data_IF_499692132876
#
_entry.id   IF_499692132876
#
_cell.length_a   1.000
_cell.length_b   1.000
_cell.length_c   1.000
_cell.angle_alpha   90.00
_cell.angle_beta   90.00
_cell.angle_gamma   90.00
#
_symmetry.space_group_name_H-M   'P 1'
#
loop_
_entity.id
_entity.type
_entity.pdbx_description
1 polymer ?
#
# COMPACT_ATOMS: atom_id res chain seq x y z
N UNK A 1 -5.25 -12.07 -13.03
CA UNK A 1 -4.37 -10.51 -12.89
C UNK A 1 -5.31 -9.75 -12.30
N UNK A 2 -4.42 -9.39 -10.93
CA UNK A 2 -4.52 -8.33 -10.24
C UNK A 2 -3.79 -7.23 -9.72
N UNK A 3 -3.81 -5.83 -9.95
CA UNK A 3 -3.49 -4.81 -10.00
C UNK A 3 -3.62 -4.60 -8.51
N UNK A 4 -2.07 -4.15 -7.58
CA UNK A 4 -1.85 -3.31 -6.16
C UNK A 4 -1.99 -1.74 -6.86
N UNK A 5 -2.69 -0.79 -5.87
CA UNK A 5 -2.19 0.72 -6.47
C UNK A 5 -1.79 1.26 -5.10
N UNK A 6 -1.28 2.13 -4.35
CA UNK A 6 -0.45 2.54 -3.62
C UNK A 6 -0.03 3.98 -3.76
N UNK A 7 -0.33 4.97 -2.88
CA UNK A 7 0.19 6.14 -2.73
C UNK A 7 1.26 6.37 -1.44
N UNK A 8 2.84 7.06 -2.11
CA UNK A 8 3.84 6.73 -1.37
C UNK A 8 4.31 8.61 -1.62
N UNK A 9 4.85 8.50 0.01
CA UNK A 9 5.72 10.01 -0.15
C UNK A 9 4.46 10.91 0.20
N UNK A 10 4.83 12.74 -0.16
CA UNK A 10 4.33 13.74 0.02
C UNK A 10 2.83 13.58 -1.03
N UNK A 11 1.59 14.39 -0.47
CA UNK A 11 0.31 14.42 -1.16
C UNK A 11 0.94 15.37 -1.63
N UNK A 12 0.26 15.23 -2.89
CA UNK A 12 0.03 16.35 -4.44
C UNK A 12 -0.90 15.99 -4.99
N UNK A 13 -1.69 17.30 -5.59
CA UNK A 13 -2.67 17.64 -6.16
C UNK A 13 -2.19 16.16 -7.78
N UNK A 14 -3.40 15.45 -7.93
CA UNK A 14 -3.63 14.50 -9.03
C UNK A 14 -3.33 13.73 -9.30
N UNK A 15 -3.17 13.04 -7.41
CA UNK A 15 -2.86 11.33 -7.11
C UNK A 15 -4.53 10.64 -7.08
N UNK A 16 -5.35 11.62 -7.04
CA UNK A 16 -6.98 10.92 -6.97
C UNK A 16 -7.25 10.79 -8.15
N UNK A 17 -7.50 11.75 -9.52
CA UNK A 17 -7.48 11.30 -11.18
C UNK A 17 -6.44 10.46 -11.48
N UNK A 18 -5.64 10.35 -10.76
CA UNK A 18 -4.24 8.95 -11.39
C UNK A 18 -4.99 7.44 -10.74
N UNK A 19 -5.06 7.94 -9.43
CA UNK A 19 -5.95 6.89 -9.46
C UNK A 19 -7.08 6.20 -10.05
N UNK A 20 -8.09 7.31 -10.76
CA UNK A 20 -9.41 6.87 -10.68
C UNK A 20 -9.01 6.58 -12.38
N UNK A 21 -7.92 7.14 -13.06
CA UNK A 21 -7.61 6.88 -14.51
C UNK A 21 -7.16 5.41 -14.46
N UNK A 22 -6.68 4.63 -13.66
CA UNK A 22 -6.00 3.17 -13.54
C UNK A 22 -7.33 2.36 -13.60
N UNK A 23 -8.22 2.71 -12.52
CA UNK A 23 -9.21 1.87 -12.25
C UNK A 23 -10.45 1.64 -12.89
N UNK A 24 -10.31 2.83 -13.93
CA UNK A 24 -11.59 2.90 -15.21
C UNK A 24 -10.87 2.23 -16.12
N UNK A 25 -9.17 2.22 -16.59
CA UNK A 25 -8.91 1.19 -17.58
C UNK A 25 -8.77 -0.10 -17.44
N UNK A 26 -8.28 -0.29 -15.90
CA UNK A 26 -8.33 -1.91 -15.26
C UNK A 26 -9.54 -1.99 -15.98
N UNK A 27 -10.83 -1.56 -15.03
CA UNK A 27 -12.31 -2.34 -15.41
C UNK A 27 -12.89 -2.31 -16.95
N UNK A 28 -12.15 -1.54 -17.39
CA UNK A 28 -12.26 -1.59 -19.26
C UNK A 28 -11.43 -2.99 -19.77
N UNK A 29 -10.46 -3.23 -18.80
CA UNK A 29 -9.91 -4.22 -19.32
C UNK A 29 -10.52 -5.79 -18.78
N UNK A 30 -11.48 -5.96 -17.86
CA UNK A 30 -11.93 -6.81 -16.87
C UNK A 30 -10.88 -7.07 -15.58
N UNK A 31 -9.42 -6.00 -15.60
CA UNK A 31 -8.85 -6.19 -14.21
C UNK A 31 -9.04 -5.85 -13.21
N UNK A 32 -8.88 -6.39 -11.95
CA UNK A 32 -9.33 -6.09 -10.65
C UNK A 32 -7.90 -5.47 -10.20
N UNK A 33 -8.42 -4.27 -9.68
CA UNK A 33 -7.94 -3.37 -8.55
C UNK A 33 -8.06 -3.34 -7.14
N UNK A 34 -7.09 -3.57 -6.51
CA UNK A 34 -6.64 -3.48 -5.17
C UNK A 34 -5.70 -2.00 -4.67
N UNK A 35 -6.77 -1.00 -3.73
CA UNK A 35 -6.14 0.12 -3.43
C UNK A 35 -5.49 -0.63 -2.32
N UNK A 36 -4.43 0.10 -1.72
CA UNK A 36 -3.50 -0.13 -0.52
C UNK A 36 -3.41 1.12 0.09
N UNK A 37 -3.73 1.46 1.12
CA UNK A 37 -4.20 2.54 2.08
C UNK A 37 -2.94 2.52 3.29
N UNK A 38 -2.24 4.25 3.12
CA UNK A 38 -1.48 4.48 3.88
C UNK A 38 0.64 4.24 3.48
N UNK A 39 0.27 4.41 1.76
CA UNK A 39 1.12 3.73 0.94
C UNK A 39 2.16 1.91 1.70
N UNK A 40 3.21 2.23 1.40
CA UNK A 40 3.82 1.13 1.97
C UNK A 40 3.91 0.74 3.42
N UNK A 41 3.70 1.58 4.35
CA UNK A 41 2.91 1.47 5.69
C UNK A 41 1.90 0.54 5.12
N UNK A 42 1.40 0.74 4.84
CA UNK A 42 0.28 -0.37 4.84
C UNK A 42 0.15 -1.75 4.64
N UNK A 43 0.70 -2.10 3.56
CA UNK A 43 1.87 -3.72 3.28
C UNK A 43 2.37 -3.72 4.53
N UNK A 44 3.45 -2.69 5.14
CA UNK A 44 4.27 -3.10 6.49
C UNK A 44 3.43 -3.50 7.66
N UNK A 45 1.92 -2.87 7.86
CA UNK A 45 0.75 -3.63 9.03
C UNK A 45 0.11 -3.99 8.82
N UNK A 46 0.24 -4.84 7.53
CA UNK A 46 -0.80 -5.97 7.39
C UNK A 46 -0.61 -7.25 8.16
N UNK A 47 -1.19 -7.70 9.05
CA UNK A 47 -0.82 -9.24 9.72
C UNK A 47 -1.53 -10.31 8.97
N UNK A 48 -0.07 -10.90 8.27
CA UNK A 48 -0.82 -12.39 7.59
C UNK A 48 -1.45 -13.41 8.58
N UNK A 49 -1.32 -13.18 9.87
CA UNK A 49 -1.94 -14.16 10.63
C UNK A 49 -3.05 -13.58 11.36
N UNK A 50 -3.51 -12.34 11.08
CA UNK A 50 -4.62 -11.71 11.45
C UNK A 50 -5.35 -10.46 11.08
N UNK A 51 -6.24 -10.92 10.06
CA UNK A 51 -6.88 -10.56 9.31
C UNK A 51 -8.20 -9.20 9.41
N UNK A 52 -8.45 -9.41 10.94
CA UNK A 52 -9.45 -9.14 11.61
C UNK A 52 -9.62 -7.06 11.10
N UNK A 53 -8.59 -6.44 10.87
CA UNK A 53 -8.33 -5.23 10.54
C UNK A 53 -8.21 -5.14 9.05
N UNK A 54 -8.02 -6.06 8.56
CA UNK A 54 -7.78 -5.57 6.62
C UNK A 54 -8.18 -4.77 5.93
N UNK A 55 -9.45 -4.50 6.03
CA UNK A 55 -10.26 -2.95 5.42
C UNK A 55 -9.45 -2.30 5.96
N UNK A 56 -8.49 -1.32 6.83
CA UNK A 56 -7.73 -0.79 7.30
C UNK A 56 -6.69 -0.38 6.47
N UNK A 57 -5.93 -1.85 5.61
CA UNK A 57 -5.19 -1.28 4.81
C UNK A 57 -5.27 -1.98 3.31
N UNK A 58 -6.20 -2.31 2.80
CA UNK A 58 -6.19 -2.93 1.73
C UNK A 58 -7.83 -2.75 1.49
N UNK A 59 -8.60 -2.18 0.30
CA UNK A 59 -9.70 -2.48 -0.32
C UNK A 59 -9.86 -2.87 -1.66
N UNK A 60 -10.93 -3.17 -2.21
CA UNK A 60 -11.58 -2.96 -3.80
C UNK A 60 -11.26 -1.82 -3.90
N UNK A 61 -10.76 -1.23 -5.48
CA UNK A 61 -11.14 0.02 -6.30
C UNK A 61 -11.84 -0.35 -7.10
N UNK A 62 -13.39 0.05 -7.23
CA UNK A 62 -14.28 -0.20 -8.44
C UNK A 62 -14.20 1.19 -9.61
N UNK A 63 -15.30 0.93 -9.92
CA UNK A 63 -15.41 2.27 -10.94
C UNK A 63 -16.33 3.09 -9.85
N UNK A 64 -17.00 2.70 -9.32
CA UNK A 64 -18.20 3.31 -8.37
C UNK A 64 -17.23 3.96 -6.87
N UNK A 65 -16.15 3.53 -6.73
CA UNK A 65 -15.12 3.61 -5.73
C UNK A 65 -14.97 4.98 -6.08
N UNK A 66 -13.87 5.20 -7.26
CA UNK A 66 -13.53 6.05 -7.59
C UNK A 66 -14.06 7.31 -8.37
N UNK A 67 -15.40 7.41 -8.78
CA UNK A 67 -16.13 8.28 -8.89
C UNK A 67 -15.95 9.81 -8.94
N UNK A 68 -15.74 9.92 -7.57
CA UNK A 68 -15.58 11.52 -7.48
C UNK A 68 -14.34 12.05 -6.69
N UNK A 69 -13.56 10.62 -6.42
CA UNK A 69 -12.23 11.40 -5.90
C UNK A 69 -11.40 12.30 -6.76
N UNK A 70 -11.64 12.69 -7.77
CA UNK A 70 -11.01 13.38 -8.23
C UNK A 70 -11.05 15.09 -8.05
N UNK A 71 -12.24 14.73 -6.95
CA UNK A 71 -12.59 16.52 -7.22
C UNK A 71 -11.98 16.81 -5.44
N UNK A 72 -11.56 16.33 -4.75
CA UNK A 72 -11.07 16.47 -3.27
C UNK A 72 -9.56 16.00 -3.34
N UNK A 73 -9.12 17.32 -2.76
CA UNK A 73 -7.18 16.94 -2.39
C UNK A 73 -7.00 15.68 -1.40
N UNK A 74 -5.63 15.97 -1.44
CA UNK A 74 -5.39 14.23 -0.56
C UNK A 74 -5.16 13.16 -1.19
N UNK A 75 -4.81 12.14 -1.40
CA UNK A 75 -5.13 10.99 -1.93
C UNK A 75 -6.15 9.94 -1.13
N UNK A 76 -6.98 9.36 -2.35
CA UNK A 76 -8.16 8.32 -1.57
C UNK A 76 -7.48 7.82 -0.48
N UNK A 77 -6.45 6.56 -1.16
CA UNK A 77 -5.86 5.55 0.10
C UNK A 77 -4.81 6.28 1.51
N UNK A 78 -4.61 7.65 1.36
CA UNK A 78 -3.89 7.75 2.35
C UNK A 78 -2.74 7.46 1.64
N UNK A 79 -1.35 8.13 2.68
CA UNK A 79 0.25 8.02 2.19
C UNK A 79 0.75 7.24 3.18
N UNK A 80 1.73 7.51 3.19
CA UNK A 80 3.24 6.45 4.58
C UNK A 80 4.31 7.13 3.71
N UNK A 81 5.47 7.50 4.62
CA UNK A 81 6.56 7.69 4.13
C UNK A 81 7.34 6.29 4.67
N UNK A 82 6.75 5.28 4.87
CA UNK A 82 7.30 4.04 5.10
C UNK A 82 8.54 3.39 3.53
N UNK A 83 9.78 3.04 3.97
CA UNK A 83 10.91 2.07 2.72
C UNK A 83 10.43 1.32 3.66
N UNK A 84 10.27 -0.42 2.84
CA UNK A 84 9.91 -1.84 3.54
C UNK A 84 11.36 -1.88 3.46
N UNK A 85 12.56 -1.54 2.88
CA UNK A 85 13.88 -1.63 2.83
C UNK A 85 14.53 -1.13 3.79
N UNK A 86 14.02 0.25 4.67
CA UNK A 86 14.84 0.68 5.72
C UNK A 86 13.73 1.30 6.40
N UNK A 87 12.90 0.00 7.71
CA UNK A 87 12.43 0.49 8.67
C UNK A 87 12.99 0.51 10.21
N UNK A 88 12.62 1.35 10.61
CA UNK A 88 13.00 2.25 12.03
C UNK A 88 12.23 1.36 13.13
N UNK A 89 12.67 1.21 14.32
CA UNK A 89 12.28 0.68 15.54
C UNK A 89 10.84 1.09 16.25
N UNK A 90 10.99 2.29 15.96
CA UNK A 90 9.62 2.84 16.06
C UNK A 90 8.35 2.73 14.90
N UNK A 91 8.70 2.36 13.81
CA UNK A 91 7.45 2.23 12.94
C UNK A 91 7.72 0.68 12.81
N UNK A 92 7.89 0.03 13.28
CA UNK A 92 8.09 -1.71 13.17
C UNK A 92 6.73 -2.39 13.91
N UNK A 93 6.11 -2.91 12.94
CA UNK A 93 4.61 -3.50 13.99
C UNK A 93 4.99 -4.11 15.27
N UNK A 94 4.80 -4.37 16.53
CA UNK A 94 4.60 -5.55 17.27
C UNK A 94 5.08 -7.04 16.93
N UNK A 95 4.13 -6.80 16.29
CA UNK A 95 3.98 -8.88 15.34
C UNK A 95 5.21 -9.13 14.59
N UNK A 96 6.19 -7.68 13.94
CA UNK A 96 7.02 -8.23 12.87
C UNK A 96 8.31 -7.85 13.69
N UNK A 97 8.52 -7.41 15.25
CA UNK A 97 9.31 -7.51 15.85
C UNK A 97 10.38 -8.45 15.83
N UNK A 98 9.91 -9.81 16.78
CA UNK A 98 10.95 -10.85 16.48
C UNK A 98 11.54 -11.06 15.14
N UNK A 99 10.40 -11.69 14.37
CA UNK A 99 11.06 -11.99 12.76
C UNK A 99 11.71 -10.95 12.07
N UNK A 100 12.16 -9.67 12.71
CA UNK A 100 13.06 -8.72 12.24
C UNK A 100 13.76 -7.64 12.79
N UNK A 101 14.36 -8.51 13.76
CA UNK A 101 15.35 -8.24 14.76
C UNK A 101 15.96 -6.51 14.08
N UNK A 102 16.64 -5.66 15.03
CA UNK A 102 17.08 -4.39 14.30
C UNK A 102 18.46 -4.91 14.98
N UNK A 103 19.24 -5.54 13.39
CA UNK A 103 20.95 -5.28 13.75
C UNK A 103 21.53 -4.58 14.62
N UNK A 104 22.38 -5.42 15.32
CA UNK A 104 23.39 -4.86 16.38
C UNK A 104 24.10 -3.41 15.68
N UNK A 105 24.50 -2.32 16.12
CA UNK A 105 24.62 -1.20 15.47
C UNK A 105 23.80 0.06 14.44
N UNK A 106 23.12 -0.88 13.71
CA UNK A 106 21.87 -0.41 13.28
C UNK A 106 20.58 0.01 13.39
N UNK A 107 20.22 1.25 12.40
CA UNK A 107 18.74 2.15 13.07
C UNK A 107 17.24 1.96 12.35
N UNK A 108 17.99 0.67 10.83
CA UNK A 108 17.29 0.43 10.67
C UNK A 108 16.74 -1.50 10.12
N UNK A 109 15.73 -1.70 9.88
CA UNK A 109 15.93 -3.45 9.10
C UNK A 109 14.93 -3.51 7.74
N UNK A 110 15.13 -4.41 6.98
CA UNK A 110 14.63 -4.78 5.85
C UNK A 110 13.69 -5.28 6.01
N UNK A 111 12.17 -5.14 5.77
CA UNK A 111 10.95 -5.40 6.10
C UNK A 111 10.65 -5.89 4.21
N UNK A 112 10.69 -5.81 3.50
CA UNK A 112 10.82 -6.35 2.28
C UNK A 112 10.42 -7.72 1.89
N UNK A 113 10.73 -8.78 2.51
CA UNK A 113 10.12 -9.78 2.76
C UNK A 113 9.16 -10.47 3.19
N UNK A 114 8.42 -9.13 4.07
CA UNK A 114 7.33 -9.26 4.71
C UNK A 114 6.38 -8.90 3.56
N UNK A 115 6.42 -7.60 3.12
CA UNK A 115 5.81 -6.78 2.36
C UNK A 115 5.42 -7.43 0.61
N UNK A 116 6.33 -8.58 0.39
CA UNK A 116 6.26 -9.40 -0.56
C UNK A 116 5.50 -10.65 -0.68
N UNK A 117 5.61 -10.82 1.02
CA UNK A 117 4.42 -12.35 1.20
C UNK A 117 3.09 -11.68 1.57
N UNK A 118 2.86 -10.25 1.74
CA UNK A 118 1.49 -9.63 1.97
C UNK A 118 0.50 -9.89 0.53
N UNK A 119 1.77 -8.96 -0.46
CA UNK A 119 1.47 -8.88 -1.98
C UNK A 119 0.99 -10.12 -2.77
N UNK A 120 2.18 -11.18 -2.40
CA UNK A 120 1.47 -12.83 -2.79
C UNK A 120 0.13 -13.41 -2.11
N UNK A 121 0.09 -13.02 -0.70
CA UNK A 121 -1.25 -13.59 -0.04
C UNK A 121 -2.25 -12.88 -0.98
N UNK A 122 -2.35 -11.30 -1.54
CA UNK A 122 -3.71 -10.71 -1.86
C UNK A 122 -3.66 -11.12 -3.24
N UNK A 123 -3.20 -11.74 -3.90
CA UNK A 123 -3.02 -12.58 -4.95
C UNK A 123 -2.26 -11.11 -6.01
N UNK A 124 -1.61 -10.17 -5.65
CA UNK A 124 -1.58 -8.74 -6.44
C UNK A 124 -0.22 -9.19 -7.59
N UNK A 125 -0.33 -9.35 -8.85
CA UNK A 125 0.63 -9.74 -9.80
C UNK A 125 1.61 -8.26 -10.37
N UNK A 126 0.85 -7.19 -9.81
CA UNK A 126 1.57 -5.91 -10.35
C UNK A 126 1.41 -4.74 -9.57
N UNK A 127 2.30 -3.83 -9.06
CA UNK A 127 1.92 -2.89 -8.18
C UNK A 127 2.38 -1.96 -8.84
N UNK A 128 1.33 -0.45 -8.80
CA UNK A 128 1.52 0.40 -9.05
C UNK A 128 1.98 1.65 -8.21
N UNK A 129 3.12 1.91 -7.73
CA UNK A 129 3.60 3.02 -6.44
C UNK A 129 2.81 4.24 -7.42
N UNK A 130 1.96 5.51 -6.82
CA UNK A 130 2.01 6.51 -7.00
C UNK A 130 2.88 7.55 -6.85
N UNK A 131 3.67 8.31 -6.69
CA UNK A 131 4.14 9.25 -5.84
C UNK A 131 5.67 9.90 -5.97
N UNK A 132 6.28 10.53 -5.23
CA UNK A 132 7.97 11.36 -5.77
C UNK A 132 8.64 10.20 -4.91
N UNK A 133 9.51 10.66 -5.50
CA UNK A 133 11.14 9.63 -5.40
C UNK A 133 11.31 9.60 -4.01
#
# INVERSE_FOLDING_TARGET
MKIGILTGGGDVPGLNPCIKAVVNRAADAGIEVVGIRRGWGGLLNYNLEDETNRDEYVQPLTRADVRTIDRYGGTHLHTSRTNPGRVRATMLPPFLKDRFPIPEGQQTVDCTPHVLKVLEHLGIDTLIPIGGD
#
